data_IF_579315822761
#
_entry.id   IF_579315822761
#
_cell.length_a   1.000
_cell.length_b   1.000
_cell.length_c   1.000
_cell.angle_alpha   90.00
_cell.angle_beta   90.00
_cell.angle_gamma   90.00
#
_symmetry.space_group_name_H-M   'P 1'
#
loop_
_entity.id
_entity.type
_entity.pdbx_description
1 polymer ?
#
# COMPACT_ATOMS: atom_id res chain seq x y z
N UNK A 1 -63.72 33.19 -19.09
CA UNK A 1 -63.28 32.03 -20.06
C UNK A 1 -62.98 30.66 -18.93
N UNK A 2 -63.48 29.32 -19.69
CA UNK A 2 -63.06 28.26 -18.47
C UNK A 2 -61.52 27.97 -18.30
N UNK A 3 -61.21 27.22 -17.58
CA UNK A 3 -60.07 26.55 -17.11
C UNK A 3 -59.13 25.69 -18.32
N UNK A 4 -58.56 25.91 -18.98
CA UNK A 4 -57.77 25.29 -19.62
C UNK A 4 -57.06 24.45 -18.79
N UNK A 5 -57.28 22.71 -18.01
CA UNK A 5 -57.03 21.59 -17.68
C UNK A 5 -55.94 21.29 -18.87
N UNK A 6 -54.32 21.55 -18.31
CA UNK A 6 -53.20 20.87 -19.71
C UNK A 6 -53.64 19.49 -19.17
N UNK A 7 -54.80 18.90 -19.86
CA UNK A 7 -53.98 17.20 -19.55
C UNK A 7 -52.77 16.64 -20.47
N UNK A 8 -51.88 17.27 -19.38
CA UNK A 8 -50.12 16.11 -19.93
C UNK A 8 -51.24 14.83 -19.54
N UNK A 9 -50.99 13.84 -20.49
CA UNK A 9 -51.36 12.18 -20.43
C UNK A 9 -50.19 11.82 -18.95
N UNK A 10 -50.78 11.03 -18.01
CA UNK A 10 -50.11 10.30 -16.87
C UNK A 10 -48.66 9.96 -17.86
N UNK A 11 -48.81 9.09 -18.40
CA UNK A 11 -47.84 8.76 -19.70
C UNK A 11 -46.34 9.49 -20.22
N UNK A 12 -46.78 10.75 -20.27
CA UNK A 12 -45.89 11.95 -20.43
C UNK A 12 -44.90 12.53 -19.36
N UNK A 13 -45.86 12.96 -18.53
CA UNK A 13 -45.10 12.79 -17.36
C UNK A 13 -44.46 11.67 -16.62
N UNK A 14 -44.76 10.53 -16.84
CA UNK A 14 -43.93 9.18 -16.30
C UNK A 14 -42.61 9.40 -17.75
N UNK A 15 -43.05 9.31 -18.68
CA UNK A 15 -41.53 8.92 -19.81
C UNK A 15 -40.50 10.10 -19.58
N UNK A 16 -41.20 11.69 -19.32
CA UNK A 16 -40.15 12.90 -19.30
C UNK A 16 -39.90 12.76 -18.27
N UNK A 17 -39.61 12.20 -16.68
CA UNK A 17 -39.39 11.74 -15.60
C UNK A 17 -37.97 10.61 -15.79
N UNK A 18 -38.73 9.36 -16.15
CA UNK A 18 -37.88 9.06 -16.20
C UNK A 18 -36.40 8.96 -17.32
N UNK A 19 -36.99 9.34 -18.19
CA UNK A 19 -35.18 10.34 -19.04
C UNK A 19 -34.26 11.30 -18.67
N UNK A 20 -35.27 12.51 -17.76
CA UNK A 20 -34.66 12.97 -17.17
C UNK A 20 -33.76 12.72 -15.46
N UNK A 21 -34.29 10.86 -15.09
CA UNK A 21 -33.92 10.83 -13.96
C UNK A 21 -32.73 9.61 -14.59
N UNK A 22 -33.24 9.75 -15.49
CA UNK A 22 -31.99 8.42 -16.17
C UNK A 22 -30.45 9.32 -16.41
N UNK A 23 -30.71 9.97 -16.89
CA UNK A 23 -29.63 10.91 -17.39
C UNK A 23 -28.66 11.55 -16.44
N UNK A 24 -29.50 12.07 -14.89
CA UNK A 24 -28.89 12.02 -13.94
C UNK A 24 -28.36 11.14 -12.69
N UNK A 25 -29.21 10.38 -13.05
CA UNK A 25 -28.35 8.97 -12.08
C UNK A 25 -27.23 8.24 -12.86
N UNK A 26 -27.38 8.06 -14.55
CA UNK A 26 -26.23 7.24 -14.90
C UNK A 26 -24.79 8.74 -15.01
N UNK A 27 -25.06 9.43 -15.10
CA UNK A 27 -24.06 10.81 -14.88
C UNK A 27 -23.22 10.48 -13.18
N UNK A 28 -24.10 10.31 -12.55
CA UNK A 28 -23.97 10.03 -11.02
C UNK A 28 -23.20 8.56 -10.69
N UNK A 29 -23.33 7.21 -11.24
CA UNK A 29 -23.36 6.51 -11.32
C UNK A 29 -21.79 5.98 -12.11
N UNK A 30 -21.46 6.85 -13.16
CA UNK A 30 -20.13 7.00 -14.11
C UNK A 30 -19.01 7.57 -13.06
N UNK A 31 -19.97 8.64 -12.54
CA UNK A 31 -18.45 9.42 -11.58
C UNK A 31 -18.64 8.76 -10.19
N UNK A 32 -19.32 7.89 -9.16
CA UNK A 32 -18.97 7.02 -8.45
C UNK A 32 -18.13 5.61 -9.16
N UNK A 33 -18.22 5.24 -10.26
CA UNK A 33 -17.30 4.32 -10.48
C UNK A 33 -16.04 5.08 -10.80
N UNK A 34 -15.95 6.06 -11.31
CA UNK A 34 -14.90 6.44 -11.60
C UNK A 34 -13.93 7.12 -10.58
N UNK A 35 -14.56 7.53 -9.16
CA UNK A 35 -14.28 7.69 -7.74
C UNK A 35 -13.95 6.47 -7.38
N UNK A 36 -14.50 5.44 -7.41
CA UNK A 36 -14.42 4.02 -6.56
C UNK A 36 -12.67 3.24 -7.35
N UNK A 37 -12.90 3.73 -8.64
CA UNK A 37 -11.57 3.17 -9.60
C UNK A 37 -10.59 4.01 -9.11
N UNK A 38 -10.65 5.13 -8.80
CA UNK A 38 -9.22 5.64 -8.51
C UNK A 38 -8.89 5.12 -7.19
N UNK A 39 -9.58 5.60 -6.19
CA UNK A 39 -9.30 5.08 -4.94
C UNK A 39 -8.86 3.27 -4.51
N UNK A 40 -9.59 2.54 -5.21
CA UNK A 40 -8.73 1.03 -4.80
C UNK A 40 -7.72 1.31 -5.72
N UNK A 41 -7.64 1.93 -7.26
CA UNK A 41 -5.82 1.82 -7.90
C UNK A 41 -4.96 2.55 -6.87
N UNK A 42 -5.20 3.56 -5.80
CA UNK A 42 -4.48 4.63 -4.99
C UNK A 42 -3.99 2.99 -4.06
N UNK A 43 -5.25 2.85 -3.65
CA UNK A 43 -4.84 1.71 -2.55
C UNK A 43 -4.38 0.57 -2.98
N UNK A 44 -4.31 0.44 -3.91
CA UNK A 44 -3.52 -1.10 -4.84
C UNK A 44 -1.77 -0.82 -4.80
N UNK A 45 -2.06 0.79 -5.54
CA UNK A 45 -0.60 1.27 -5.04
C UNK A 45 0.46 1.34 -4.01
N UNK A 46 -0.65 1.60 -2.73
CA UNK A 46 -0.47 2.27 -1.55
C UNK A 46 0.08 0.86 -0.99
N UNK A 47 -0.93 -0.50 -0.93
CA UNK A 47 -0.44 -1.74 -0.28
C UNK A 47 1.00 -2.24 -1.46
N UNK A 48 1.02 -2.14 -2.28
CA UNK A 48 2.39 -2.40 -3.02
C UNK A 48 3.59 -2.24 -2.35
N UNK A 49 4.04 -0.88 -1.88
CA UNK A 49 4.98 -0.24 -1.34
C UNK A 49 4.73 1.12 -0.53
N UNK A 50 5.39 -0.03 1.08
CA UNK A 50 6.21 0.28 1.36
C UNK A 50 6.29 -0.81 3.04
N UNK A 51 5.50 -1.46 3.05
CA UNK A 51 5.83 -3.01 3.64
C UNK A 51 6.60 -4.23 3.89
N UNK A 52 6.96 -4.29 2.49
CA UNK A 52 8.11 -5.08 2.32
C UNK A 52 9.37 -4.92 2.90
N UNK A 53 9.45 -3.59 3.01
CA UNK A 53 11.33 -3.13 2.94
C UNK A 53 11.24 -3.20 4.55
N UNK A 54 10.43 -2.69 5.11
CA UNK A 54 9.98 -2.59 6.70
C UNK A 54 9.92 -4.01 7.50
N UNK A 55 9.05 -5.03 6.70
CA UNK A 55 9.45 -6.07 6.88
C UNK A 55 10.66 -6.73 6.92
N UNK A 56 11.27 -6.64 5.54
CA UNK A 56 12.35 -7.32 5.50
C UNK A 56 13.46 -6.97 6.69
N UNK A 57 13.37 -5.27 6.85
CA UNK A 57 14.63 -4.87 7.79
C UNK A 57 14.26 -5.48 9.38
N UNK A 58 12.74 -5.05 9.62
CA UNK A 58 12.47 -5.73 11.10
C UNK A 58 12.50 -8.03 11.22
N UNK A 59 12.88 -8.51 9.47
CA UNK A 59 12.96 -10.04 9.74
C UNK A 59 14.92 -10.30 9.88
N UNK A 60 15.45 -9.23 9.44
CA UNK A 60 16.93 -9.45 9.39
C UNK A 60 17.36 -8.61 10.85
N UNK A 61 16.80 -8.08 11.51
CA UNK A 61 17.22 -7.62 12.88
C UNK A 61 16.76 -9.01 14.14
N UNK A 62 16.12 -9.38 13.72
CA UNK A 62 14.90 -10.81 14.27
C UNK A 62 16.06 -12.05 13.99
N UNK A 63 16.12 -12.03 12.85
CA UNK A 63 17.61 -13.62 12.26
C UNK A 63 18.78 -12.85 13.07
N UNK A 64 19.53 -11.99 13.26
CA UNK A 64 20.62 -11.73 14.04
C UNK A 64 19.89 -11.81 15.57
N UNK A 65 19.48 -11.87 16.23
CA UNK A 65 18.80 -12.09 17.43
C UNK A 65 18.91 -13.38 17.45
N UNK A 66 18.52 -14.11 16.63
CA UNK A 66 18.20 -15.53 16.78
C UNK A 66 19.51 -16.51 16.29
N UNK A 67 20.57 -15.80 16.04
CA UNK A 67 21.73 -16.21 15.28
C UNK A 67 21.55 -16.80 13.75
N UNK A 68 20.23 -16.56 13.06
CA UNK A 68 20.20 -17.56 11.85
C UNK A 68 20.93 -16.90 10.71
N UNK A 69 21.90 -17.20 10.16
CA UNK A 69 22.88 -16.76 9.70
C UNK A 69 22.40 -17.17 7.77
N UNK A 70 21.50 -17.82 7.80
CA UNK A 70 20.89 -18.12 6.40
C UNK A 70 19.97 -17.39 6.02
N UNK A 71 19.08 -16.98 7.30
CA UNK A 71 17.92 -15.91 6.86
C UNK A 71 18.64 -14.49 6.32
N UNK A 72 19.60 -14.17 7.24
CA UNK A 72 20.34 -12.73 6.99
C UNK A 72 21.15 -13.02 5.52
N UNK A 73 21.57 -13.55 5.39
CA UNK A 73 22.33 -14.09 3.83
C UNK A 73 21.27 -13.98 2.72
N UNK A 74 20.20 -14.22 2.93
CA UNK A 74 19.57 -14.54 2.06
C UNK A 74 18.38 -13.18 1.79
N UNK A 75 18.31 -12.45 2.88
CA UNK A 75 17.48 -11.29 2.95
C UNK A 75 18.66 -10.12 2.49
N UNK A 76 20.32 -10.33 2.71
CA UNK A 76 21.14 -9.63 1.68
C UNK A 76 21.30 -9.50 0.57
N UNK A 77 20.72 -10.71 0.04
CA UNK A 77 20.90 -11.49 -1.48
C UNK A 77 19.58 -11.10 -1.92
N UNK A 78 18.45 -10.21 -1.41
CA UNK A 78 17.65 -9.82 -1.64
C UNK A 78 17.56 -8.71 -2.38
N UNK A 79 18.64 -7.57 -1.67
CA UNK A 79 18.96 -6.20 -1.76
C UNK A 79 18.82 -5.45 -0.79
N UNK A 80 18.58 -6.11 0.46
CA UNK A 80 18.12 -5.69 1.88
C UNK A 80 19.57 -4.53 2.23
N UNK A 81 19.77 -2.92 2.06
CA UNK A 81 20.66 -1.95 2.34
C UNK A 81 21.08 -2.85 3.73
N UNK A 82 22.24 -3.20 3.75
CA UNK A 82 23.15 -3.89 5.53
C UNK A 82 22.83 -2.40 5.96
N UNK A 83 23.16 -0.98 5.61
CA UNK A 83 23.48 0.53 6.37
C UNK A 83 22.30 0.69 6.69
N UNK A 84 21.04 0.31 6.85
CA UNK A 84 19.61 0.84 7.42
C UNK A 84 19.71 0.53 8.98
N UNK A 85 18.68 2.14 9.22
CA UNK A 85 18.81 1.84 10.16
C UNK A 85 17.52 1.89 11.18
N UNK A 86 17.30 1.40 12.23
CA UNK A 86 16.15 0.70 12.45
C UNK A 86 15.41 2.17 13.02
N UNK A 87 14.05 1.91 14.04
CA UNK A 87 13.69 3.18 14.84
C UNK A 87 14.70 3.55 15.91
N UNK A 88 15.29 3.09 16.54
CA UNK A 88 16.10 3.64 17.34
C UNK A 88 17.64 3.76 16.90
N UNK A 89 17.90 4.35 15.86
CA UNK A 89 19.11 5.03 14.71
C UNK A 89 20.29 3.57 15.36
N UNK A 90 19.90 2.36 15.35
CA UNK A 90 21.07 1.09 15.51
C UNK A 90 21.11 0.54 13.94
N UNK A 91 21.99 0.41 13.73
CA UNK A 91 22.41 -0.65 12.21
C UNK A 91 22.21 -1.81 12.73
N UNK A 92 22.46 -3.09 12.12
CA UNK A 92 22.46 -4.27 11.61
C UNK A 92 23.25 -4.20 12.42
N UNK A 93 25.23 -4.16 12.21
CA UNK A 93 26.22 -3.94 12.77
C UNK A 93 25.92 -3.84 14.64
N UNK A 94 25.17 -2.75 14.70
CA UNK A 94 25.26 -2.18 16.05
C UNK A 94 24.28 -3.50 17.05
N UNK A 95 23.15 -4.03 16.62
CA UNK A 95 22.54 -5.15 17.00
C UNK A 95 23.64 -6.55 16.83
N UNK A 96 24.17 -7.02 16.21
CA UNK A 96 25.32 -8.17 15.75
C UNK A 96 26.14 -7.51 17.61
N UNK A 97 26.57 -6.36 17.19
CA UNK A 97 28.01 -6.62 18.42
C UNK A 97 27.18 -6.67 19.49
N UNK A 98 26.14 -5.91 19.73
CA UNK A 98 25.14 -6.00 21.36
C UNK A 98 25.08 -7.04 21.78
N UNK A 99 24.97 -8.12 20.94
CA UNK A 99 24.77 -8.99 20.73
C UNK A 99 25.52 -10.40 20.86
N UNK A 100 26.72 -9.88 20.87
CA UNK A 100 27.90 -10.49 20.22
C UNK A 100 27.88 -12.10 19.64
N UNK A 101 27.44 -11.51 18.40
CA UNK A 101 26.70 -12.57 17.35
C UNK A 101 28.63 -12.19 16.47
N UNK A 102 29.67 -12.70 16.38
CA UNK A 102 30.87 -12.40 15.64
C UNK A 102 30.79 -13.14 14.23
N UNK A 103 29.79 -14.51 14.08
CA UNK A 103 29.48 -14.45 12.73
C UNK A 103 28.69 -13.57 11.89
N UNK A 104 27.48 -13.01 12.55
CA UNK A 104 26.69 -12.10 11.94
C UNK A 104 28.14 -10.82 11.36
N UNK A 105 28.81 -10.15 12.36
CA UNK A 105 29.25 -9.11 12.19
C UNK A 105 30.21 -9.43 10.94
N UNK A 106 30.92 -10.86 10.86
CA UNK A 106 31.68 -10.95 9.43
C UNK A 106 30.68 -11.20 7.98
N UNK A 107 29.23 -11.54 8.22
CA UNK A 107 28.68 -11.56 7.15
C UNK A 107 28.52 -10.40 6.78
N UNK A 108 27.47 -9.48 7.86
CA UNK A 108 27.96 -7.93 7.36
C UNK A 108 28.88 -7.23 7.32
N UNK A 109 30.17 -7.35 7.34
CA UNK A 109 31.53 -6.86 7.03
C UNK A 109 31.47 -7.60 5.55
N UNK A 110 31.32 -8.66 5.33
CA UNK A 110 31.51 -8.85 3.95
C UNK A 110 30.38 -8.17 2.81
N UNK A 111 29.12 -7.90 3.39
CA UNK A 111 28.23 -7.51 2.92
C UNK A 111 28.66 -6.07 2.29
N UNK A 112 30.12 -5.44 2.85
CA UNK A 112 30.20 -3.75 2.10
C UNK A 112 29.92 -3.09 3.05
N UNK A 113 29.31 -3.33 4.31
CA UNK A 113 28.95 -2.53 5.50
C UNK A 113 30.45 -1.83 6.34
N UNK A 114 30.15 -0.47 6.11
CA UNK A 114 31.05 0.57 6.32
C UNK A 114 30.66 1.14 8.30
N UNK A 115 32.24 0.98 8.47
CA UNK A 115 31.68 1.11 10.19
C UNK A 115 31.33 2.36 10.48
#
# INVERSE_FOLDING_TARGET
>A
QPNRLIRGTLEELEQKSRRSLYSRLLGGLLVLIIVNAAAYGVTYLYQHSPDTIRHQRQEAIQAINQDDEAKLKALLHRGLDPNFKDQNGQTLLDHAREMHRDNMINILRNAGVRE
#
